data_IF_310903492809
#
_entry.id   IF_310903492809
#
_cell.length_a   1.000
_cell.length_b   1.000
_cell.length_c   1.000
_cell.angle_alpha   90.00
_cell.angle_beta   90.00
_cell.angle_gamma   90.00
#
_symmetry.space_group_name_H-M   'P 1'
#
loop_
_entity.id
_entity.type
_entity.pdbx_description
1 polymer ?
#
# COMPACT_ATOMS: atom_id res chain seq x y z
N UNK A 1 17.29 3.77 3.03
CA UNK A 1 15.65 3.06 2.38
C UNK A 1 16.16 4.71 1.48
N UNK A 2 15.93 4.07 0.01
CA UNK A 2 15.79 5.43 -0.95
C UNK A 2 14.72 5.43 -1.54
N UNK A 3 13.86 6.26 -1.02
CA UNK A 3 12.56 6.69 -1.94
C UNK A 3 12.60 8.69 -1.90
N UNK A 4 11.42 9.07 -2.20
CA UNK A 4 11.40 10.37 -2.22
C UNK A 4 10.52 11.15 -1.19
N UNK A 5 11.27 11.89 -0.52
CA UNK A 5 11.03 12.98 0.29
C UNK A 5 9.28 12.43 1.27
N UNK A 6 8.54 12.86 -0.33
CA UNK A 6 7.38 13.30 -0.38
C UNK A 6 6.46 11.83 0.20
N UNK A 7 7.12 10.89 -0.44
CA UNK A 7 6.90 9.53 -0.40
C UNK A 7 6.86 8.44 0.92
N UNK A 8 8.01 9.08 1.47
CA UNK A 8 8.62 8.92 3.52
C UNK A 8 7.62 9.84 3.76
N UNK A 9 7.44 10.98 3.55
CA UNK A 9 6.02 11.84 4.74
C UNK A 9 4.80 11.23 4.40
N UNK A 10 4.48 10.64 3.36
CA UNK A 10 3.31 10.24 3.04
C UNK A 10 3.03 8.75 3.78
N UNK A 11 3.95 7.99 3.78
CA UNK A 11 4.12 6.54 4.48
C UNK A 11 4.07 6.57 6.29
N UNK A 12 4.71 7.42 6.45
CA UNK A 12 4.61 7.84 8.14
C UNK A 12 3.38 7.93 8.44
N UNK A 13 2.19 9.04 7.54
CA UNK A 13 1.00 9.13 7.97
C UNK A 13 0.03 7.85 7.55
N UNK A 14 0.17 6.99 6.75
CA UNK A 14 -0.59 6.22 6.21
C UNK A 14 0.20 4.84 7.04
N UNK A 15 1.04 4.64 7.43
CA UNK A 15 1.41 3.44 8.60
C UNK A 15 1.07 3.89 9.92
N UNK A 16 0.95 4.80 10.76
CA UNK A 16 0.35 5.15 11.86
C UNK A 16 -1.24 4.91 11.78
N UNK A 17 -1.96 5.11 10.72
CA UNK A 17 -3.19 4.76 10.37
C UNK A 17 -3.75 3.82 10.34
N UNK A 18 -2.95 2.75 9.56
CA UNK A 18 -3.73 1.32 8.87
C UNK A 18 -2.61 0.12 9.89
N UNK A 19 -1.69 1.01 11.01
CA UNK A 19 -0.88 -0.04 11.52
C UNK A 19 -0.19 -0.87 10.43
N UNK A 20 0.70 -0.39 9.39
CA UNK A 20 1.76 -0.73 8.76
C UNK A 20 3.38 -0.72 9.16
N UNK A 21 3.85 -1.61 8.44
CA UNK A 21 5.64 -1.33 9.04
C UNK A 21 6.49 -0.55 7.81
N UNK A 22 6.88 -0.15 8.07
CA UNK A 22 7.67 0.85 7.26
C UNK A 22 8.02 0.64 5.72
N UNK A 23 8.27 -0.14 5.41
CA UNK A 23 8.37 -1.01 3.85
C UNK A 23 7.13 -0.96 3.57
N UNK A 24 5.77 -1.50 4.39
CA UNK A 24 4.56 -1.82 3.59
C UNK A 24 4.30 -0.37 3.43
N UNK A 25 4.49 0.54 4.36
CA UNK A 25 3.67 1.98 4.61
C UNK A 25 4.21 2.69 2.91
N UNK A 26 5.45 2.29 2.64
CA UNK A 26 6.04 3.10 1.80
C UNK A 26 5.56 2.57 0.06
N UNK A 27 5.21 1.24 0.32
CA UNK A 27 4.50 0.62 -1.02
C UNK A 27 3.25 1.56 -1.10
N UNK A 28 2.55 1.72 -0.28
CA UNK A 28 1.23 2.30 -0.14
C UNK A 28 1.17 3.45 -0.81
N UNK A 29 2.13 3.98 0.12
CA UNK A 29 1.61 5.43 -0.40
C UNK A 29 2.84 6.20 -1.84
N UNK A 30 3.71 5.53 -1.99
CA UNK A 30 4.11 5.43 -3.58
C UNK A 30 3.02 4.64 -4.35
N UNK A 31 2.42 4.16 -4.47
CA UNK A 31 1.04 3.50 -5.11
C UNK A 31 0.24 4.83 -5.29
N UNK A 32 -0.40 6.10 -4.05
CA UNK A 32 -1.20 6.77 -3.72
C UNK A 32 -0.40 8.15 -4.76
N UNK A 33 0.63 8.31 -4.61
CA UNK A 33 1.34 9.50 -5.52
C UNK A 33 1.46 9.36 -6.69
N UNK A 34 1.43 8.13 -7.17
CA UNK A 34 1.05 7.72 -8.82
C UNK A 34 -0.08 7.00 -8.99
N UNK A 35 -1.86 8.01 -8.58
CA UNK A 35 -2.56 8.17 -8.84
C UNK A 35 -3.09 8.36 -10.11
N UNK A 36 -2.08 9.56 -10.76
CA UNK A 36 -2.41 10.07 -12.18
C UNK A 36 -2.40 9.42 -12.73
N UNK A 37 -1.90 7.88 -12.77
CA UNK A 37 -1.29 6.79 -13.98
C UNK A 37 -1.91 5.73 -13.43
N UNK A 38 -3.53 5.93 -12.77
CA UNK A 38 -4.10 4.84 -11.95
C UNK A 38 -3.19 3.58 -11.85
N UNK A 39 -2.81 3.11 -10.82
CA UNK A 39 -1.78 1.91 -10.44
C UNK A 39 -2.68 1.04 -9.79
N UNK A 40 -2.39 -0.50 -10.01
CA UNK A 40 -3.05 -1.48 -9.25
C UNK A 40 -2.26 -1.89 -7.66
N UNK A 41 -1.79 -1.82 -6.75
CA UNK A 41 -1.08 -2.25 -6.03
C UNK A 41 -1.50 -3.43 -6.20
N UNK A 42 -0.23 -4.43 -6.67
CA UNK A 42 -0.13 -5.90 -6.54
C UNK A 42 0.22 -6.88 -5.13
N UNK A 43 -0.47 -7.45 -4.38
CA UNK A 43 0.54 -7.51 -3.03
C UNK A 43 -0.64 -8.97 -2.44
N UNK A 44 0.64 -9.81 -1.69
CA UNK A 44 -0.35 -10.83 -1.12
C UNK A 44 -0.03 -10.71 0.29
N UNK A 45 0.24 -9.72 0.82
CA UNK A 45 -0.01 -9.16 1.95
C UNK A 45 -1.12 -8.33 2.40
N UNK A 46 -2.02 -8.79 3.35
CA UNK A 46 -3.40 -8.51 3.63
C UNK A 46 -3.27 -7.43 4.01
N UNK A 47 -2.56 -6.78 4.88
CA UNK A 47 -2.74 -5.79 5.87
C UNK A 47 -2.45 -4.29 4.58
N UNK A 48 -1.28 -4.68 3.98
CA UNK A 48 -0.85 -3.86 2.95
C UNK A 48 -2.21 -3.42 1.55
N UNK A 49 -2.99 -4.31 1.26
CA UNK A 49 -4.09 -4.63 0.31
C UNK A 49 -5.37 -3.64 1.07
N UNK A 50 -5.56 -3.96 2.50
CA UNK A 50 -6.46 -3.63 3.07
C UNK A 50 -6.06 -1.94 3.47
N UNK A 51 -5.02 -1.72 3.71
CA UNK A 51 -4.37 -0.13 3.78
C UNK A 51 -4.37 0.46 2.25
N UNK A 52 -4.55 -0.01 1.19
CA UNK A 52 -4.45 0.26 0.37
C UNK A 52 -5.67 0.59 -0.47
N UNK A 53 -6.70 0.03 0.49
CA UNK A 53 -7.81 0.29 -0.20
C UNK A 53 -8.86 0.91 0.74
N UNK A 54 -8.63 1.37 1.69
CA UNK A 54 -9.02 1.75 2.79
C UNK A 54 -8.48 3.54 2.16
N UNK A 55 -7.15 3.53 1.61
CA UNK A 55 -6.60 4.56 0.53
C UNK A 55 -7.23 4.71 -0.70
N UNK A 56 -8.33 3.98 -1.02
CA UNK A 56 -9.29 4.29 -2.23
C UNK A 56 -8.27 3.71 -3.28
N UNK A 57 -7.35 3.07 -3.45
CA UNK A 57 -6.27 2.46 -4.47
C UNK A 57 -6.64 0.98 -4.72
N UNK A 58 -7.54 0.73 -6.19
CA UNK A 58 -7.11 -0.65 -6.91
C UNK A 58 -5.89 -1.52 -6.37
N UNK A 59 -6.52 -2.61 -5.79
CA UNK A 59 -5.62 -3.41 -5.88
C UNK A 59 -5.90 -5.19 -6.46
N UNK A 60 -4.68 -5.66 -6.43
CA UNK A 60 -4.81 -7.46 -6.99
C UNK A 60 -3.89 -8.23 -5.86
N UNK A 61 -4.09 -9.69 -5.61
CA UNK A 61 -5.38 -10.06 -5.77
C UNK A 61 -6.41 -8.94 -5.01
N UNK A 62 -7.75 -9.19 -5.67
CA UNK A 62 -9.52 -8.63 -4.94
C UNK A 62 -9.65 -9.48 -3.80
N UNK A 63 -9.47 -10.23 -4.00
CA UNK A 63 -9.64 -11.33 -2.58
C UNK A 63 -8.43 -12.31 -2.55
N UNK A 64 -7.61 -12.53 -1.77
CA UNK A 64 -6.74 -13.87 -1.57
C UNK A 64 -7.28 -14.79 -1.04
N UNK A 65 -7.81 -15.85 -1.79
CA UNK A 65 -8.36 -17.17 -1.47
C UNK A 65 -7.16 -17.39 -0.77
N UNK A 66 -7.18 -18.47 0.31
CA UNK A 66 -6.28 -18.77 1.34
C UNK A 66 -5.58 -19.93 0.50
N UNK A 67 -4.52 -19.75 -0.33
CA UNK A 67 -3.83 -21.00 -0.66
C UNK A 67 -3.90 -21.94 0.11
N UNK A 68 -4.42 -22.99 -0.30
CA UNK A 68 -4.56 -24.04 0.75
C UNK A 68 -2.75 -24.41 1.14
N UNK A 69 -3.08 -24.65 2.07
CA UNK A 69 -1.84 -24.82 3.07
C UNK A 69 -1.45 -26.50 2.80
#
# INVERSE_FOLDING_TARGET
MEADAGVVDTAASVGVRHGLRGVDAIHVASAMQLAAFDPTLVSWDECQRQAARAEGLPVYPETTTAALR
#
